data_IF_223626965154
#
_entry.id   IF_223626965154
#
_cell.length_a   1.000
_cell.length_b   1.000
_cell.length_c   1.000
_cell.angle_alpha   90.00
_cell.angle_beta   90.00
_cell.angle_gamma   90.00
#
_symmetry.space_group_name_H-M   'P 1'
#
loop_
_entity.id
_entity.type
_entity.pdbx_description
1 polymer ?
#
# COMPACT_ATOMS: atom_id res chain seq x y z
N UNK A 1 20.81 -5.07 34.03
CA UNK A 1 21.93 -4.06 33.30
C UNK A 1 21.78 -3.54 32.26
N UNK A 2 21.04 -2.50 32.33
CA UNK A 2 20.97 -1.45 32.71
C UNK A 2 20.69 -0.38 31.93
N UNK A 3 19.20 -0.22 31.46
CA UNK A 3 18.39 0.75 30.52
C UNK A 3 18.59 2.11 31.11
N UNK A 4 19.91 2.74 30.48
CA UNK A 4 19.32 4.15 30.61
C UNK A 4 18.90 5.35 29.77
N UNK A 5 17.77 5.76 31.11
CA UNK A 5 16.48 6.66 30.52
C UNK A 5 17.52 8.13 31.08
N UNK A 6 17.62 9.21 29.63
CA UNK A 6 17.63 10.39 30.14
C UNK A 6 17.54 11.01 28.65
N UNK A 7 16.99 11.65 28.18
CA UNK A 7 16.48 13.28 28.53
C UNK A 7 15.37 13.90 28.04
N UNK A 8 15.04 14.34 28.39
CA UNK A 8 13.55 15.01 27.75
C UNK A 8 13.78 16.88 27.83
N UNK A 9 13.35 17.00 26.18
CA UNK A 9 13.43 17.85 25.56
C UNK A 9 12.60 18.76 25.32
N UNK A 10 11.96 20.16 26.68
CA UNK A 10 10.12 21.19 26.22
C UNK A 10 10.69 21.06 24.75
N UNK A 11 9.17 21.40 23.97
CA UNK A 11 9.10 21.67 23.06
C UNK A 11 9.16 23.17 22.99
N UNK A 12 9.20 24.35 22.56
CA UNK A 12 8.87 25.69 22.42
C UNK A 12 7.39 26.02 21.68
N UNK A 13 6.24 26.53 22.25
CA UNK A 13 4.99 26.76 21.59
C UNK A 13 5.12 28.00 20.26
N UNK A 14 4.51 28.07 19.16
CA UNK A 14 5.08 28.97 17.94
C UNK A 14 3.99 30.17 18.30
N UNK A 15 4.51 31.31 17.80
CA UNK A 15 3.90 32.47 18.52
C UNK A 15 2.59 32.88 17.38
N UNK A 16 1.41 33.51 18.26
CA UNK A 16 0.12 33.80 17.59
C UNK A 16 0.48 34.74 16.75
N UNK A 17 -0.29 33.97 15.66
CA UNK A 17 -0.42 35.61 14.27
C UNK A 17 -2.27 35.86 14.90
N UNK A 18 -2.03 37.42 14.45
CA UNK A 18 -2.61 38.38 14.92
C UNK A 18 -4.18 38.31 13.22
N UNK A 19 -5.58 38.20 13.39
CA UNK A 19 -6.24 38.82 12.27
C UNK A 19 -6.49 39.60 12.08
N UNK A 20 -6.26 40.17 10.75
CA UNK A 20 -6.30 41.28 10.06
C UNK A 20 -6.48 41.26 8.60
N UNK A 21 -7.05 40.98 7.53
CA UNK A 21 -7.31 41.04 6.33
C UNK A 21 -8.80 41.31 5.76
N UNK A 22 -9.34 42.93 5.73
CA UNK A 22 -10.23 43.15 4.71
C UNK A 22 -11.14 42.20 3.60
N UNK A 23 -13.12 42.38 3.93
CA UNK A 23 -13.88 41.68 3.29
C UNK A 23 -13.49 43.17 1.73
N UNK A 24 -13.23 42.43 0.49
CA UNK A 24 -13.20 42.82 -0.95
C UNK A 24 -14.37 42.10 -1.62
N UNK A 25 -15.87 43.06 -1.64
CA UNK A 25 -17.50 42.58 -2.36
C UNK A 25 -16.54 42.46 -3.34
N UNK A 26 -16.42 41.12 -4.41
CA UNK A 26 -16.95 41.15 -5.46
C UNK A 26 -17.81 40.51 -6.13
N UNK A 27 -18.61 41.50 -6.89
CA UNK A 27 -20.37 40.34 -7.65
C UNK A 27 -19.74 39.59 -8.73
N UNK A 28 -19.93 37.81 -8.24
CA UNK A 28 -19.66 37.49 -9.74
C UNK A 28 -20.97 36.99 -9.80
N UNK A 29 -21.30 37.20 -11.25
CA UNK A 29 -22.53 36.95 -12.05
C UNK A 29 -22.81 35.58 -12.22
N UNK A 30 -23.80 34.71 -12.19
CA UNK A 30 -24.22 33.25 -11.72
C UNK A 30 -24.27 33.48 -13.71
N UNK A 31 -23.12 32.13 -13.69
CA UNK A 31 -22.60 31.11 -14.73
C UNK A 31 -23.49 30.58 -15.16
N UNK A 32 -24.29 30.70 -16.47
CA UNK A 32 -25.68 29.52 -16.71
C UNK A 32 -24.91 28.05 -16.69
N UNK A 33 -25.81 27.14 -15.63
CA UNK A 33 -25.69 25.97 -15.90
C UNK A 33 -25.52 25.05 -17.07
N UNK A 34 -24.59 25.16 -17.86
CA UNK A 34 -24.73 24.52 -19.39
C UNK A 34 -25.26 23.16 -18.99
N UNK A 35 -26.64 22.55 -20.12
CA UNK A 35 -27.58 21.58 -20.12
C UNK A 35 -26.51 20.28 -19.32
N UNK A 36 -26.86 19.66 -18.77
CA UNK A 36 -26.52 17.97 -18.49
C UNK A 36 -26.75 17.57 -20.05
N UNK A 37 -26.17 17.21 -20.41
CA UNK A 37 -26.27 16.53 -21.84
C UNK A 37 -26.65 15.15 -21.24
N UNK A 38 -28.22 14.74 -21.34
CA UNK A 38 -28.10 13.39 -21.77
C UNK A 38 -27.33 12.43 -22.12
N UNK A 39 -26.60 11.28 -21.39
CA UNK A 39 -26.14 10.44 -22.07
C UNK A 39 -27.32 9.58 -22.82
N UNK A 40 -26.85 9.66 -23.95
CA UNK A 40 -27.41 8.47 -24.84
C UNK A 40 -27.55 6.95 -24.52
N UNK A 41 -28.33 6.47 -23.67
CA UNK A 41 -27.91 4.70 -23.91
C UNK A 41 -27.90 3.89 -24.66
N UNK A 42 -27.93 4.73 -26.31
CA UNK A 42 -27.92 3.98 -27.16
C UNK A 42 -26.64 4.80 -28.41
N UNK A 43 -25.48 5.39 -27.96
CA UNK A 43 -24.41 6.36 -28.21
C UNK A 43 -23.66 5.11 -28.15
N UNK A 44 -22.99 4.37 -29.50
CA UNK A 44 -22.21 3.84 -29.93
C UNK A 44 -20.75 4.41 -29.29
N UNK A 45 -20.11 3.90 -28.30
CA UNK A 45 -18.73 3.49 -27.56
C UNK A 45 -18.41 4.16 -29.13
N UNK A 46 -17.07 5.22 -28.51
CA UNK A 46 -16.00 5.36 -29.60
C UNK A 46 -15.32 4.40 -29.52
N UNK A 47 -14.42 3.40 -30.96
CA UNK A 47 -13.60 2.90 -30.97
C UNK A 47 -12.48 2.24 -29.95
N UNK A 48 -12.43 1.47 -29.25
CA UNK A 48 -11.33 1.45 -28.25
C UNK A 48 -10.04 1.38 -29.11
N UNK A 49 -9.29 2.97 -28.48
CA UNK A 49 -7.76 2.86 -28.87
C UNK A 49 -7.48 1.43 -29.25
N UNK A 50 -6.92 1.09 -30.53
CA UNK A 50 -6.39 -0.10 -30.38
C UNK A 50 -5.00 -0.39 -29.84
N UNK A 51 -4.86 -1.19 -29.26
CA UNK A 51 -3.75 -1.45 -27.91
C UNK A 51 -2.55 -1.30 -28.58
N UNK A 52 -1.65 -0.14 -28.52
CA UNK A 52 -0.26 -0.16 -28.77
C UNK A 52 0.15 -1.58 -28.70
N UNK A 53 0.58 -2.35 -29.85
CA UNK A 53 1.29 -3.73 -29.88
C UNK A 53 2.14 -3.39 -28.65
N UNK A 54 1.51 -4.40 -27.96
CA UNK A 54 3.04 -4.31 -26.52
C UNK A 54 3.91 -5.14 -26.34
N UNK A 55 4.83 -4.26 -26.40
CA UNK A 55 6.38 -5.55 -26.30
C UNK A 55 5.58 -6.24 -25.90
N UNK A 56 5.88 -7.59 -26.47
CA UNK A 56 6.19 -8.67 -26.00
C UNK A 56 7.41 -8.55 -25.19
N UNK A 57 7.32 -8.31 -24.40
CA UNK A 57 8.20 -8.50 -23.57
C UNK A 57 8.05 -10.03 -23.07
N UNK A 58 9.08 -10.95 -23.95
CA UNK A 58 9.14 -12.79 -24.04
C UNK A 58 8.92 -12.91 -22.29
N UNK A 59 8.24 -13.51 -21.34
CA UNK A 59 8.17 -13.93 -20.50
C UNK A 59 9.05 -15.35 -20.32
N UNK A 60 10.09 -15.51 -21.27
CA UNK A 60 10.84 -16.42 -21.83
C UNK A 60 12.57 -16.06 -21.40
N UNK A 61 12.58 -15.04 -21.09
CA UNK A 61 13.63 -14.76 -19.83
C UNK A 61 13.38 -16.47 -18.89
N UNK A 62 14.59 -16.67 -18.72
CA UNK A 62 14.67 -17.71 -17.09
C UNK A 62 13.84 -16.97 -16.20
N UNK A 63 12.79 -17.65 -15.68
CA UNK A 63 12.09 -17.61 -14.90
C UNK A 63 13.03 -17.22 -13.51
N UNK A 64 13.58 -16.32 -12.84
CA UNK A 64 14.05 -15.58 -11.73
C UNK A 64 12.78 -16.70 -10.86
N UNK A 65 12.76 -17.58 -10.65
CA UNK A 65 11.76 -18.42 -9.26
C UNK A 65 11.98 -16.81 -8.75
N UNK A 66 10.37 -15.90 -8.45
CA UNK A 66 10.21 -15.10 -7.69
C UNK A 66 10.48 -15.86 -6.21
N UNK A 67 11.09 -15.87 -5.51
CA UNK A 67 11.57 -16.73 -4.36
C UNK A 67 11.07 -16.17 -3.11
N UNK A 68 11.26 -14.61 -3.00
CA UNK A 68 10.94 -13.45 -1.95
C UNK A 68 9.75 -12.63 -2.56
N UNK A 69 9.37 -12.49 -1.64
CA UNK A 69 7.65 -11.58 -1.70
C UNK A 69 7.57 -11.08 -0.31
N UNK A 70 7.24 -9.85 0.14
CA UNK A 70 6.72 -8.82 0.95
C UNK A 70 5.65 -8.96 0.86
N UNK A 71 5.31 -8.84 2.25
CA UNK A 71 3.44 -8.21 2.44
C UNK A 71 3.37 -7.27 3.51
N UNK A 72 2.80 -5.92 3.27
CA UNK A 72 3.21 -4.66 3.64
C UNK A 72 1.86 -4.59 4.36
N UNK A 73 1.39 -4.25 5.41
CA UNK A 73 0.13 -4.52 6.60
C UNK A 73 -0.48 -6.12 6.76
N UNK A 74 -0.26 -6.12 7.82
CA UNK A 74 -0.52 -7.56 8.44
C UNK A 74 -1.68 -7.73 9.35
N UNK A 75 -2.79 -7.35 8.87
CA UNK A 75 -3.90 -7.06 9.14
C UNK A 75 -4.83 -8.57 8.46
N UNK A 76 -6.40 -8.26 8.44
CA UNK A 76 -7.52 -9.26 7.75
C UNK A 76 -6.71 -9.72 6.67
N UNK A 77 -5.98 -9.34 5.46
CA UNK A 77 -5.48 -9.48 4.56
C UNK A 77 -4.50 -9.77 4.23
N UNK A 78 -3.45 -8.96 4.68
CA UNK A 78 -1.84 -8.80 4.11
C UNK A 78 -1.17 -10.33 5.10
N UNK A 79 -1.88 -10.70 6.70
CA UNK A 79 -1.23 -11.81 6.82
C UNK A 79 -1.80 -13.29 6.99
N UNK A 80 -3.00 -13.55 6.02
CA UNK A 80 -3.63 -14.71 5.26
C UNK A 80 -2.69 -14.99 4.53
N UNK A 81 -2.72 -13.91 3.44
CA UNK A 81 -2.01 -13.35 2.37
C UNK A 81 -0.09 -14.00 2.60
N UNK A 82 0.56 -13.60 3.30
CA UNK A 82 1.87 -14.23 4.17
C UNK A 82 1.92 -15.33 4.26
N UNK A 83 1.01 -15.97 5.27
CA UNK A 83 0.96 -17.37 5.13
C UNK A 83 0.78 -18.31 4.03
N UNK A 84 -0.18 -17.94 3.20
CA UNK A 84 -0.27 -18.52 2.33
C UNK A 84 0.85 -18.63 0.85
N UNK A 85 1.63 -17.40 1.13
CA UNK A 85 3.09 -17.77 0.04
C UNK A 85 3.93 -18.18 0.87
N UNK A 86 3.66 -18.66 2.05
CA UNK A 86 4.68 -19.47 3.29
C UNK A 86 4.88 -20.45 2.52
N UNK A 87 3.06 -21.26 2.84
CA UNK A 87 2.60 -22.27 2.49
C UNK A 87 3.04 -22.90 1.05
N UNK A 88 2.79 -22.13 0.13
CA UNK A 88 3.07 -22.02 -1.03
C UNK A 88 4.72 -22.76 -1.43
N UNK A 89 5.84 -22.11 -0.06
CA UNK A 89 6.83 -22.57 -0.66
C UNK A 89 7.84 -21.61 -0.55
N UNK A 90 7.42 -19.87 -0.93
CA UNK A 90 7.91 -18.80 -1.09
C UNK A 90 8.97 -18.37 0.36
N UNK A 91 10.01 -17.32 0.24
CA UNK A 91 10.54 -16.68 1.43
C UNK A 91 9.54 -15.61 1.54
N UNK A 92 9.15 -15.51 2.72
CA UNK A 92 8.17 -14.47 3.03
C UNK A 92 8.50 -13.47 4.24
N UNK A 93 8.11 -12.09 3.56
CA UNK A 93 8.90 -11.31 4.76
C UNK A 93 7.20 -10.06 5.06
N UNK A 94 6.65 -10.48 5.83
CA UNK A 94 5.65 -9.63 6.64
C UNK A 94 6.23 -8.22 7.01
N UNK A 95 4.78 -7.59 7.08
CA UNK A 95 5.70 -5.79 7.42
C UNK A 95 4.35 -5.04 7.99
N UNK A 96 4.40 -4.61 9.49
CA UNK A 96 3.63 -4.08 9.88
C UNK A 96 4.54 -2.97 10.65
N UNK A 97 3.16 -1.71 10.43
CA UNK A 97 3.99 -0.43 11.51
C UNK A 97 3.51 -0.37 12.45
N UNK A 98 2.68 -1.01 13.28
CA UNK A 98 2.26 -1.26 14.49
C UNK A 98 3.39 -1.96 15.66
N UNK A 99 3.92 -1.70 16.21
CA UNK A 99 5.16 -2.74 17.05
C UNK A 99 4.36 -3.67 17.69
N UNK A 100 3.29 -2.98 18.48
CA UNK A 100 2.66 -4.01 18.99
C UNK A 100 2.03 -5.21 18.14
N UNK A 101 1.02 -4.74 16.82
CA UNK A 101 1.52 -6.33 15.95
C UNK A 101 2.52 -6.76 15.66
N UNK A 102 3.37 -6.33 15.26
CA UNK A 102 5.08 -6.95 15.15
C UNK A 102 5.17 -7.90 16.15
N UNK A 103 5.27 -7.44 17.51
CA UNK A 103 5.52 -8.54 19.24
C UNK A 103 4.57 -9.49 18.65
N UNK A 104 3.14 -9.31 18.74
CA UNK A 104 2.50 -10.33 18.88
C UNK A 104 2.20 -11.24 18.04
N UNK A 105 2.60 -11.08 16.76
CA UNK A 105 3.01 -11.72 15.28
C UNK A 105 3.97 -12.77 15.68
N UNK A 106 5.42 -11.85 16.19
CA UNK A 106 6.36 -12.71 16.85
C UNK A 106 6.47 -13.74 17.54
N UNK A 107 5.25 -13.30 18.49
CA UNK A 107 5.04 -14.52 19.81
C UNK A 107 4.22 -15.85 19.00
N UNK A 108 3.90 -15.83 17.71
CA UNK A 108 2.78 -17.01 17.62
C UNK A 108 1.64 -16.73 17.98
N UNK A 109 0.95 -15.15 18.17
CA UNK A 109 -0.14 -14.94 18.74
C UNK A 109 -0.80 -14.20 17.51
N UNK A 110 -2.29 -14.73 16.66
CA UNK A 110 -2.71 -14.04 15.79
C UNK A 110 -3.81 -13.14 16.47
N UNK A 111 -3.89 -12.04 15.90
CA UNK A 111 -5.02 -11.02 16.42
C UNK A 111 -5.88 -10.85 15.52
N UNK A 112 -5.97 -11.93 14.57
CA UNK A 112 -6.89 -12.45 13.15
C UNK A 112 -7.77 -13.49 13.56
N UNK A 113 -9.08 -12.90 13.59
CA UNK A 113 -9.85 -14.54 14.01
C UNK A 113 -10.20 -15.67 12.83
N UNK A 114 -9.61 -15.71 12.10
CA UNK A 114 -9.55 -16.28 10.63
C UNK A 114 -8.30 -16.89 10.55
N UNK A 115 -7.45 -16.78 11.41
CA UNK A 115 -5.86 -17.11 11.94
C UNK A 115 -5.90 -17.49 13.01
N UNK A 116 -5.36 -18.68 12.85
CA UNK A 116 -5.17 -19.69 14.40
C UNK A 116 -3.92 -19.17 14.15
N UNK A 117 -3.57 -19.19 16.08
CA UNK A 117 -2.31 -18.94 16.52
C UNK A 117 -1.38 -20.53 15.90
N UNK A 118 -2.08 -21.73 16.00
CA UNK A 118 -1.30 -22.74 15.18
C UNK A 118 -0.74 -22.50 13.54
N UNK A 119 -1.63 -22.00 12.95
CA UNK A 119 -1.71 -21.57 11.32
C UNK A 119 -0.19 -20.74 11.78
N UNK A 120 -0.06 -19.76 12.16
CA UNK A 120 0.83 -18.70 12.23
C UNK A 120 2.30 -19.35 12.91
N UNK A 121 2.36 -20.35 13.84
CA UNK A 121 3.29 -20.52 14.36
C UNK A 121 3.87 -21.34 13.24
N UNK A 122 3.18 -22.46 12.52
CA UNK A 122 3.55 -23.59 11.44
C UNK A 122 4.28 -22.75 10.26
N UNK A 123 3.62 -21.22 9.80
CA UNK A 123 4.61 -20.45 8.92
C UNK A 123 5.50 -19.46 9.54
N UNK A 124 5.61 -19.32 10.96
CA UNK A 124 6.80 -18.73 11.07
C UNK A 124 8.13 -19.71 11.27
N UNK A 125 7.50 -20.82 11.88
CA UNK A 125 8.72 -22.34 11.66
C UNK A 125 8.61 -22.55 10.01
N UNK A 126 8.17 -22.32 8.83
CA UNK A 126 8.43 -22.72 7.48
C UNK A 126 8.73 -21.02 7.03
N UNK A 127 9.19 -20.23 7.45
CA UNK A 127 10.20 -19.17 6.80
C UNK A 127 9.86 -17.82 7.09
N UNK A 128 8.10 -17.88 7.60
CA UNK A 128 7.94 -16.28 7.81
C UNK A 128 8.29 -15.23 8.91
N UNK A 129 9.10 -14.66 7.69
CA UNK A 129 9.58 -13.43 8.65
C UNK A 129 8.57 -11.89 9.01
N UNK A 130 8.83 -11.48 10.16
CA UNK A 130 7.74 -11.14 10.85
C UNK A 130 9.00 -9.50 11.23
N UNK A 131 8.51 -8.21 10.70
CA UNK A 131 9.62 -6.55 10.78
C UNK A 131 8.94 -5.65 10.87
N UNK A 132 9.21 -4.69 11.50
CA UNK A 132 9.04 -3.64 11.07
C UNK A 132 9.01 -2.75 10.12
N UNK A 133 8.62 -1.60 9.58
CA UNK A 133 9.56 -0.87 8.29
C UNK A 133 10.49 -0.34 8.17
N UNK A 134 11.38 -0.04 9.82
CA UNK A 134 12.50 0.50 9.61
C UNK A 134 13.53 -0.89 9.39
N UNK A 135 13.43 -1.94 9.91
CA UNK A 135 14.45 -2.86 9.70
C UNK A 135 14.02 -3.94 8.61
N UNK A 136 13.23 -3.65 7.76
CA UNK A 136 12.86 -4.50 6.57
C UNK A 136 13.42 -4.40 5.47
N UNK A 137 13.48 -5.77 5.10
CA UNK A 137 14.54 -6.08 3.81
C UNK A 137 13.84 -5.73 2.49
N UNK A 138 13.26 -5.12 1.94
CA UNK A 138 12.41 -4.87 0.99
C UNK A 138 13.45 -4.61 -0.23
N UNK A 139 14.76 -4.41 -0.13
CA UNK A 139 15.39 -4.58 -1.72
C UNK A 139 15.31 -5.77 -2.15
N UNK A 140 15.83 -6.57 -1.59
CA UNK A 140 16.07 -8.36 -1.76
C UNK A 140 14.63 -8.79 -2.29
N UNK A 141 13.40 -8.42 -2.04
CA UNK A 141 11.96 -9.11 -2.37
C UNK A 141 12.21 -8.57 -3.93
N UNK A 142 11.53 -9.90 -4.68
CA UNK A 142 10.70 -9.80 -5.95
C UNK A 142 9.64 -8.91 -6.46
N UNK A 143 8.66 -9.60 -5.22
CA UNK A 143 7.27 -8.61 -5.41
C UNK A 143 7.43 -7.66 -3.78
N UNK A 144 6.66 -6.94 -3.95
CA UNK A 144 5.71 -6.21 -2.92
C UNK A 144 4.43 -6.44 -2.73
N UNK A 145 3.93 -6.73 -2.25
CA UNK A 145 1.61 -6.72 -1.95
C UNK A 145 1.84 -5.64 -0.50
N UNK A 146 0.99 -4.47 -0.94
CA UNK A 146 0.38 -3.52 -0.37
C UNK A 146 -1.06 -3.62 0.46
N UNK A 147 -1.37 -4.24 1.77
CA UNK A 147 -2.45 -4.42 2.01
C UNK A 147 -2.71 -3.58 3.36
N UNK A 148 -2.49 -2.48 3.61
CA UNK A 148 -2.42 -1.79 4.61
C UNK A 148 -3.64 -0.83 4.80
N UNK A 149 -4.37 -0.47 5.81
CA UNK A 149 -6.12 0.34 5.48
C UNK A 149 -6.29 1.04 4.72
N UNK A 150 -7.09 2.15 4.43
CA UNK A 150 -7.55 2.71 3.85
C UNK A 150 -8.88 3.39 4.36
N UNK A 151 -8.49 3.73 5.66
CA UNK A 151 -9.54 4.16 6.32
C UNK A 151 -10.24 5.63 5.56
N UNK A 152 -11.61 6.29 6.11
CA UNK A 152 -12.13 7.25 5.79
C UNK A 152 -11.96 8.31 6.88
N UNK A 153 -12.34 9.47 6.44
CA UNK A 153 -11.91 10.85 7.52
C UNK A 153 -13.21 10.95 7.89
N UNK A 154 -13.71 11.63 8.75
CA UNK A 154 -14.70 12.26 9.48
C UNK A 154 -15.43 12.84 8.45
N UNK A 155 -15.10 13.32 6.99
CA UNK A 155 -15.54 14.32 5.74
C UNK A 155 -16.26 12.95 4.89
N UNK A 156 -15.79 11.66 5.20
CA UNK A 156 -15.93 10.50 4.27
C UNK A 156 -14.94 10.78 2.96
N UNK A 157 -13.88 11.58 3.33
CA UNK A 157 -12.76 11.78 2.27
C UNK A 157 -11.52 10.14 2.18
N UNK A 158 -11.39 9.61 1.30
CA UNK A 158 -10.04 8.59 1.59
C UNK A 158 -8.96 9.46 2.01
N UNK A 159 -8.73 8.52 3.58
CA UNK A 159 -7.28 8.59 4.00
C UNK A 159 -6.04 7.85 3.29
N UNK A 160 -5.66 8.69 2.86
CA UNK A 160 -4.63 7.52 1.85
C UNK A 160 -3.30 7.49 3.01
N UNK A 161 -2.84 7.87 4.26
CA UNK A 161 -1.94 8.57 4.63
C UNK A 161 -0.96 6.69 5.14
N UNK A 162 -2.27 6.09 5.61
CA UNK A 162 -1.30 4.75 5.41
C UNK A 162 -0.47 4.12 4.44
N UNK A 163 -1.39 4.36 3.33
CA UNK A 163 -0.72 3.79 1.70
C UNK A 163 0.28 5.15 1.46
N UNK A 164 0.46 5.87 1.51
CA UNK A 164 1.45 7.13 1.23
C UNK A 164 3.14 6.77 2.00
N UNK A 165 2.82 6.23 3.52
CA UNK A 165 3.53 5.91 4.37
C UNK A 165 4.35 4.43 4.11
N UNK A 166 3.79 3.29 3.43
CA UNK A 166 4.03 2.05 2.96
C UNK A 166 4.57 2.49 1.96
N UNK A 167 4.50 3.61 0.45
CA UNK A 167 4.96 3.62 -0.46
C UNK A 167 6.71 4.56 -0.11
N UNK A 168 6.99 5.75 0.82
CA UNK A 168 7.34 6.21 1.58
C UNK A 168 8.77 5.17 1.85
N UNK A 169 8.11 3.58 2.61
CA UNK A 169 9.01 2.52 2.94
C UNK A 169 9.43 1.64 2.00
N UNK A 170 8.80 1.38 0.49
CA UNK A 170 8.86 0.94 -0.19
C UNK A 170 10.12 2.21 -1.29
N UNK A 171 9.84 3.01 -1.54
CA UNK A 171 10.27 4.08 -2.15
C UNK A 171 12.44 3.59 -2.13
N UNK A 172 12.20 3.83 -0.54
CA UNK A 172 13.57 3.95 0.21
C UNK A 172 14.27 2.30 -0.28
N UNK A 173 14.20 1.40 -0.62
CA UNK A 173 14.63 0.40 -0.79
C UNK A 173 14.39 -0.56 -1.69
N UNK A 174 13.40 0.23 -2.99
CA UNK A 174 12.82 0.24 -4.84
C UNK A 174 14.18 0.15 -5.29
N UNK A 175 14.04 -1.27 -6.28
CA UNK A 175 15.34 -1.38 -7.36
C UNK A 175 14.41 -1.51 -8.32
N UNK A 176 15.01 -1.95 -9.39
CA UNK A 176 14.87 -2.21 -11.00
C UNK A 176 14.93 -3.23 -10.54
N UNK A 177 13.48 -4.05 -11.72
CA UNK A 177 13.06 -5.11 -11.91
C UNK A 177 12.25 -5.60 -10.94
N UNK A 178 12.05 -4.95 -9.60
CA UNK A 178 10.97 -5.32 -8.62
C UNK A 178 9.09 -4.95 -9.30
N UNK A 179 8.10 -5.80 -8.30
CA UNK A 179 6.98 -5.69 -8.89
C UNK A 179 6.56 -5.02 -7.38
N UNK A 180 5.50 -4.31 -7.67
CA UNK A 180 5.19 -3.99 -6.30
C UNK A 180 3.43 -3.92 -6.67
N UNK A 181 2.48 -4.47 -5.74
CA UNK A 181 1.17 -4.30 -6.12
C UNK A 181 0.11 -3.84 -4.93
N UNK A 182 -0.49 -3.30 -5.29
CA UNK A 182 -1.60 -2.30 -4.49
C UNK A 182 -2.69 -3.34 -4.95
N UNK A 183 -2.84 -4.12 -2.99
CA UNK A 183 -4.17 -4.81 -2.63
C UNK A 183 -4.97 -3.77 -2.07
N UNK A 184 -4.90 -3.29 -1.09
CA UNK A 184 -5.20 -2.18 -0.23
C UNK A 184 -6.56 -2.00 -1.56
N UNK A 185 -8.07 -1.81 -0.75
CA UNK A 185 -9.11 -1.00 -1.47
C UNK A 185 -8.86 0.18 -1.35
N UNK A 186 -8.84 0.89 -2.61
CA UNK A 186 -8.64 2.32 -3.11
C UNK A 186 -9.37 2.93 -3.99
N UNK A 187 -9.63 4.47 -4.30
CA UNK A 187 -10.06 4.95 -5.03
C UNK A 187 -9.82 4.97 -6.26
N UNK A 188 -10.97 5.00 -7.19
CA UNK A 188 -10.15 4.70 -8.69
C UNK A 188 -9.21 5.95 -8.81
N UNK A 189 -7.98 5.58 -9.85
CA UNK A 189 -6.76 6.33 -10.03
C UNK A 189 -5.65 6.53 -9.16
N UNK A 190 -5.71 5.64 -7.91
CA UNK A 190 -5.11 5.92 -6.99
C UNK A 190 -3.43 4.95 -7.14
N UNK A 191 -3.50 3.95 -7.87
CA UNK A 191 -2.37 3.23 -7.95
C UNK A 191 -1.82 4.47 -9.63
N UNK A 192 -1.90 4.28 -10.26
CA UNK A 192 -1.25 5.64 -11.10
C UNK A 192 -1.24 6.93 -10.99
N UNK A 193 -2.07 7.28 -9.96
CA UNK A 193 -2.11 8.37 -9.29
C UNK A 193 -0.62 8.82 -8.14
N UNK A 194 -1.32 9.01 -6.91
CA UNK A 194 -1.12 9.89 -5.52
C UNK A 194 0.37 8.53 -5.21
N UNK A 195 -0.38 7.03 -5.24
CA UNK A 195 0.66 5.97 -4.92
C UNK A 195 1.83 5.98 -5.97
N UNK A 196 1.68 5.73 -7.49
CA UNK A 196 2.62 5.92 -8.31
C UNK A 196 3.69 7.07 -7.88
N UNK A 197 2.99 8.14 -7.64
CA UNK A 197 4.20 9.80 -7.87
C UNK A 197 4.78 9.05 -6.51
N UNK A 198 4.44 8.84 -4.90
CA UNK A 198 5.41 8.44 -3.99
C UNK A 198 6.26 7.90 -4.09
N UNK A 199 5.92 6.28 -4.96
CA UNK A 199 7.08 5.17 -5.63
C UNK A 199 8.31 5.78 -6.19
N UNK A 200 8.00 7.11 -7.16
CA UNK A 200 8.61 7.29 -8.06
C UNK A 200 9.31 8.62 -7.73
N UNK A 201 9.36 9.65 -6.68
CA UNK A 201 10.64 10.19 -6.04
C UNK A 201 11.51 9.48 -5.46
N UNK A 202 11.71 8.22 -5.40
CA UNK A 202 13.22 7.61 -5.62
C UNK A 202 13.53 8.22 -6.97
N UNK A 203 13.70 8.35 -7.47
CA UNK A 203 14.15 8.54 -9.01
C UNK A 203 13.85 7.28 -10.14
N UNK A 204 13.47 6.12 -9.57
CA UNK A 204 12.97 5.09 -10.69
C UNK A 204 11.34 5.08 -11.40
N UNK A 205 10.94 4.75 -12.19
CA UNK A 205 9.80 4.39 -13.12
C UNK A 205 9.12 3.43 -13.16
N UNK A 206 7.41 3.82 -13.02
CA UNK A 206 6.83 2.53 -13.10
C UNK A 206 6.65 2.11 -14.60
N UNK A 207 6.59 0.93 -14.69
CA UNK A 207 6.81 0.68 -16.38
C UNK A 207 8.06 0.55 -17.02
N UNK A 208 8.79 1.14 -16.47
CA UNK A 208 10.46 1.53 -16.99
C UNK A 208 11.09 0.71 -16.21
N UNK A 209 11.68 0.97 -15.14
CA UNK A 209 12.28 0.18 -14.31
C UNK A 209 11.89 -0.56 -13.14
N UNK A 210 10.74 -0.41 -12.46
CA UNK A 210 9.86 -1.42 -11.88
C UNK A 210 8.12 -1.75 -12.38
N UNK A 211 7.98 -2.44 -11.78
CA UNK A 211 6.42 -2.83 -12.47
C UNK A 211 5.46 -2.33 -11.01
N UNK A 212 4.51 -1.99 -11.95
CA UNK A 212 3.73 -1.02 -10.64
C UNK A 212 1.81 -2.14 -11.11
N UNK A 213 1.54 -3.00 -10.09
CA UNK A 213 0.17 -3.63 -10.68
C UNK A 213 -0.82 -3.16 -9.59
N UNK A 214 -2.58 -3.35 -10.02
CA UNK A 214 -3.12 -3.12 -8.91
C UNK A 214 -3.98 -4.17 -8.93
N UNK A 215 -3.94 -5.41 -7.52
CA UNK A 215 -5.13 -7.05 -7.52
C UNK A 215 -5.67 -6.47 -6.27
N UNK A 216 -6.85 -6.23 -6.50
CA UNK A 216 -8.04 -5.98 -5.31
C UNK A 216 -8.00 -7.06 -4.82
N UNK A 217 -8.50 -7.05 -3.52
CA UNK A 217 -8.57 -8.50 -2.63
C UNK A 217 -10.05 -8.62 -2.51
N UNK A 218 -10.71 -9.87 -1.87
CA UNK A 218 -12.12 -9.95 -2.45
C UNK A 218 -12.22 -11.18 -1.13
N UNK A 219 -11.45 -11.02 -0.12
CA UNK A 219 -11.52 -12.15 1.51
C UNK A 219 -12.80 -11.29 2.41
N UNK A 220 -13.81 -12.26 2.44
CA UNK A 220 -15.15 -11.63 3.39
C UNK A 220 -14.46 -12.49 4.73
N UNK A 221 -14.61 -11.71 5.76
CA UNK A 221 -13.91 -11.91 7.03
C UNK A 221 -14.69 -12.50 7.90
N UNK A 222 -13.94 -13.67 8.28
CA UNK A 222 -14.85 -14.54 9.38
C UNK A 222 -15.15 -16.08 8.33
N UNK A 223 -14.92 -16.09 7.32
CA UNK A 223 -14.43 -17.31 6.26
C UNK A 223 -13.40 -17.62 6.24
N UNK A 224 -13.21 -19.23 6.60
CA UNK A 224 -12.07 -19.79 7.02
C UNK A 224 -11.10 -19.53 5.23
N UNK A 225 -9.82 -18.98 5.12
CA UNK A 225 -9.01 -18.78 4.40
C UNK A 225 -8.72 -20.48 3.92
#
# INVERSE_FOLDING_TARGET
MGCRTSLCGRLAAPPRLSPTLAVGGGRSTPHALSSRRQIDPRARLPPRPTARRGRTTDYGGSVNEDRRVAVIGLGYVGLPLAIAFTEAGLEVEGIDALPSRVAELCAGTSPIDDVSDERLRAALNAGLRITGPETAGLRDDDAVFVCVPTPITSTKDPDLGPLLSAAATIRERLRAGQLVILQSTTFPGTTNGPFRAALEEGGLKAGADFDLAFAPERVNPGDPA
#
